data_IF_104266368480
#
_entry.id   IF_104266368480
#
_cell.length_a   1.000
_cell.length_b   1.000
_cell.length_c   1.000
_cell.angle_alpha   90.00
_cell.angle_beta   90.00
_cell.angle_gamma   90.00
#
_symmetry.space_group_name_H-M   'P 1'
#
loop_
_entity.id
_entity.type
_entity.pdbx_description
1 polymer ?
#
# COMPACT_ATOMS: atom_id res chain seq x y z
N UNK A 1 14.73 12.66 20.43
CA UNK A 1 13.44 12.10 21.01
C UNK A 1 13.81 10.96 21.91
N UNK A 2 13.35 10.15 23.05
CA UNK A 2 13.84 9.10 24.12
C UNK A 2 13.07 7.72 22.73
N UNK A 3 14.27 6.26 23.60
CA UNK A 3 13.78 5.20 22.65
C UNK A 3 11.94 5.21 23.07
N UNK A 4 11.60 4.83 24.28
CA UNK A 4 10.40 5.25 24.00
C UNK A 4 9.27 5.94 23.41
N UNK A 5 9.46 7.27 23.32
CA UNK A 5 9.06 8.23 22.31
C UNK A 5 8.58 7.76 20.88
N UNK A 6 10.19 7.12 20.20
CA UNK A 6 10.30 6.79 18.64
C UNK A 6 9.32 5.44 18.53
N UNK A 7 9.40 4.69 19.35
CA UNK A 7 8.45 3.12 19.38
C UNK A 7 7.11 3.82 19.59
N UNK A 8 6.98 4.64 20.60
CA UNK A 8 5.41 4.91 20.26
C UNK A 8 4.99 5.61 19.04
N UNK A 9 5.74 6.92 18.71
CA UNK A 9 5.60 6.90 16.91
C UNK A 9 5.13 5.95 16.13
N UNK A 10 6.25 5.36 15.90
CA UNK A 10 6.20 3.77 14.83
C UNK A 10 4.81 3.57 15.14
N UNK A 11 4.76 2.64 16.65
CA UNK A 11 3.09 2.29 16.60
C UNK A 11 2.06 3.08 15.94
N UNK A 12 1.99 4.49 16.56
CA UNK A 12 0.77 4.96 15.54
C UNK A 12 0.94 5.16 14.03
N UNK A 13 2.22 5.42 12.99
CA UNK A 13 2.01 4.82 12.25
C UNK A 13 1.29 3.99 11.68
N UNK A 14 1.42 2.92 12.24
CA UNK A 14 1.20 1.61 11.80
C UNK A 14 -0.62 1.38 11.82
N UNK A 15 -0.57 1.96 13.33
CA UNK A 15 -2.27 2.17 13.49
C UNK A 15 -3.63 3.28 13.02
N UNK A 16 -2.41 4.46 12.45
CA UNK A 16 -2.88 5.21 11.30
C UNK A 16 -3.28 4.60 9.82
N UNK A 17 -2.03 3.83 9.04
CA UNK A 17 -2.38 3.16 7.94
C UNK A 17 -3.41 2.16 8.76
N UNK A 18 -3.47 1.14 9.47
CA UNK A 18 -4.41 -0.07 9.73
C UNK A 18 -6.14 0.82 9.57
N UNK A 19 -6.40 1.81 10.49
CA UNK A 19 -7.56 2.29 10.48
C UNK A 19 -8.47 3.03 9.07
N UNK A 20 -6.80 3.66 8.60
CA UNK A 20 -7.23 3.99 7.65
C UNK A 20 -8.35 3.33 6.24
N UNK A 21 -7.35 2.12 6.28
CA UNK A 21 -8.00 1.02 5.59
C UNK A 21 -9.01 -0.28 5.73
N UNK A 22 -9.22 -0.44 7.59
CA UNK A 22 -9.92 -0.84 7.88
C UNK A 22 -11.28 0.17 7.52
N UNK A 23 -11.37 1.25 7.72
CA UNK A 23 -12.51 2.26 7.43
C UNK A 23 -12.78 2.22 6.00
N UNK A 24 -12.18 1.86 5.03
CA UNK A 24 -12.53 1.37 3.72
C UNK A 24 -12.56 3.34 2.97
N UNK A 25 -11.80 4.24 4.12
CA UNK A 25 -12.03 5.75 3.57
C UNK A 25 -10.59 6.05 2.73
N UNK A 26 -9.73 4.93 2.29
CA UNK A 26 -8.27 5.40 0.85
C UNK A 26 -9.47 5.81 0.53
N UNK A 27 -10.53 4.56 -0.44
CA UNK A 27 -11.01 4.94 -1.55
C UNK A 27 -11.30 6.38 -1.93
N UNK A 28 -12.46 6.64 -0.74
CA UNK A 28 -13.05 7.83 -0.82
C UNK A 28 -11.64 8.92 -0.55
N UNK A 29 -10.19 9.02 -0.76
CA UNK A 29 -8.96 9.80 -0.10
C UNK A 29 -8.62 10.11 1.06
N UNK A 30 -8.61 9.24 1.84
CA UNK A 30 -8.67 9.40 3.46
C UNK A 30 -6.60 9.23 3.05
N UNK A 31 -5.93 9.92 3.71
CA UNK A 31 -5.24 9.70 3.75
C UNK A 31 -4.16 9.68 5.25
N UNK A 32 -3.27 8.75 5.03
CA UNK A 32 -2.19 8.22 6.46
C UNK A 32 -1.39 9.18 6.91
N UNK A 33 -0.80 9.81 5.25
CA UNK A 33 0.25 10.93 5.32
C UNK A 33 0.14 11.78 6.11
N UNK A 34 -0.61 12.11 7.35
CA UNK A 34 -0.21 13.33 7.88
C UNK A 34 0.58 12.70 9.02
N UNK A 35 0.42 11.17 9.11
CA UNK A 35 1.18 10.55 10.47
C UNK A 35 2.30 9.74 9.56
N UNK A 36 2.79 9.80 8.65
CA UNK A 36 3.91 9.27 7.43
C UNK A 36 4.18 10.77 6.93
N UNK A 37 5.67 10.95 7.51
CA UNK A 37 6.55 11.99 7.05
C UNK A 37 7.54 11.20 6.08
N UNK A 38 7.70 11.65 4.99
CA UNK A 38 8.67 11.25 4.18
C UNK A 38 10.38 12.38 4.76
N UNK A 39 11.53 11.39 4.27
CA UNK A 39 12.28 12.06 3.93
C UNK A 39 13.01 12.52 2.68
N UNK A 40 13.43 13.64 2.92
CA UNK A 40 13.73 14.18 1.39
C UNK A 40 14.28 13.02 0.28
N UNK A 41 15.37 13.14 0.57
CA UNK A 41 16.09 11.45 0.06
C UNK A 41 15.17 10.17 0.19
N UNK A 42 14.17 9.89 0.95
CA UNK A 42 13.61 8.76 1.07
C UNK A 42 13.16 8.17 -0.15
N UNK A 43 13.51 6.83 0.31
CA UNK A 43 13.55 6.21 -0.89
C UNK A 43 12.21 4.62 -0.75
N UNK A 44 11.76 3.98 -2.14
CA UNK A 44 11.16 3.24 -1.90
C UNK A 44 11.24 2.07 -3.00
N UNK A 45 11.09 0.72 -2.42
CA UNK A 45 11.50 -0.32 -2.98
C UNK A 45 10.52 -1.75 -2.79
N UNK A 46 10.39 -2.63 -4.04
CA UNK A 46 9.47 -3.60 -3.84
C UNK A 46 10.25 -4.64 -4.94
N UNK A 47 10.94 -5.66 -4.53
CA UNK A 47 11.05 -6.72 -5.82
C UNK A 47 9.52 -6.96 -6.76
N UNK A 48 8.35 -6.57 -5.90
CA UNK A 48 7.33 -7.07 -7.29
C UNK A 48 6.73 -5.69 -8.00
N UNK A 49 6.87 -4.54 -7.68
CA UNK A 49 6.76 -3.54 -8.40
C UNK A 49 7.90 -2.62 -9.00
N UNK A 50 8.80 -2.79 -8.31
CA UNK A 50 10.13 -2.04 -9.26
C UNK A 50 11.24 -3.11 -9.17
N UNK A 51 10.81 -4.27 -9.17
CA UNK A 51 12.22 -5.42 -9.12
C UNK A 51 13.49 -5.00 -8.02
N UNK A 52 14.97 -4.88 -8.66
CA UNK A 52 15.97 -4.53 -8.47
C UNK A 52 16.02 -2.90 -8.19
N UNK A 53 15.16 -2.05 -8.89
CA UNK A 53 15.33 -0.88 -8.57
C UNK A 53 14.70 -0.13 -7.92
N UNK A 54 15.20 0.91 -7.30
CA UNK A 54 15.14 1.99 -5.86
C UNK A 54 14.61 3.10 -6.50
N UNK A 55 13.62 3.61 -6.13
CA UNK A 55 13.09 5.22 -6.38
C UNK A 55 13.27 6.24 -5.40
N UNK A 56 13.08 7.40 -5.85
CA UNK A 56 13.00 8.32 -4.56
C UNK A 56 11.53 8.00 -4.06
N UNK A 57 11.11 8.44 -3.23
CA UNK A 57 9.72 8.99 -2.88
C UNK A 57 8.70 10.07 -3.13
N UNK A 58 9.88 10.77 -3.01
CA UNK A 58 9.64 12.03 -4.05
C UNK A 58 9.32 12.25 -5.69
N UNK A 59 9.88 10.98 -6.28
CA UNK A 59 9.84 10.81 -8.03
C UNK A 59 8.86 9.96 -8.11
N UNK A 60 8.25 9.03 -7.07
CA UNK A 60 7.41 7.86 -7.08
C UNK A 60 6.13 9.01 -7.36
N UNK A 61 5.22 8.32 -7.83
CA UNK A 61 3.89 9.11 -8.21
C UNK A 61 3.44 10.32 -7.12
N UNK A 62 3.71 11.28 -7.43
CA UNK A 62 3.66 12.53 -6.22
C UNK A 62 3.03 12.92 -4.97
N UNK A 63 2.20 11.63 -4.95
CA UNK A 63 1.42 11.69 -3.52
C UNK A 63 1.11 10.17 -3.68
N UNK A 64 1.84 9.27 -2.77
CA UNK A 64 1.81 7.89 -2.54
C UNK A 64 0.02 8.07 -1.76
N UNK A 65 -0.36 9.28 -1.42
CA UNK A 65 -1.84 8.89 -0.68
C UNK A 65 -2.54 8.68 -1.93
N UNK A 66 -2.28 9.68 -3.13
CA UNK A 66 -3.31 9.37 -3.99
C UNK A 66 -2.85 7.59 -5.31
N UNK A 67 -1.27 7.37 -4.77
CA UNK A 67 -1.51 5.69 -5.57
C UNK A 67 -2.52 4.94 -4.28
N UNK A 68 -2.27 4.78 -3.27
CA UNK A 68 -2.95 4.56 -2.81
C UNK A 68 -4.42 4.17 -2.41
N UNK A 69 -4.49 5.36 -2.81
CA UNK A 69 -6.23 5.58 -3.28
C UNK A 69 -6.76 5.07 -4.25
N UNK A 70 -6.05 5.43 -5.36
CA UNK A 70 -6.20 4.73 -6.94
C UNK A 70 -6.54 3.26 -6.64
N UNK A 71 -5.73 2.43 -6.31
CA UNK A 71 -5.11 1.19 -6.04
C UNK A 71 -6.31 0.57 -4.60
N UNK A 72 -7.10 1.08 -3.74
CA UNK A 72 -8.27 0.81 -3.39
C UNK A 72 -9.54 1.35 -3.86
N UNK A 73 -9.24 2.45 -4.73
CA UNK A 73 -10.68 2.26 -5.50
C UNK A 73 -11.22 1.65 -6.65
N UNK A 74 -9.96 0.87 -7.47
CA UNK A 74 -9.94 -0.32 -8.43
C UNK A 74 -10.13 -1.51 -7.98
N UNK A 75 -9.51 -1.93 -6.80
CA UNK A 75 -9.69 -3.20 -6.25
C UNK A 75 -11.30 -3.19 -5.56
N UNK A 76 -11.96 -2.49 -5.29
CA UNK A 76 -13.05 -1.93 -5.09
C UNK A 76 -13.91 -1.96 -5.96
N UNK A 77 -13.64 -2.06 -6.82
CA UNK A 77 -14.90 -2.28 -8.01
C UNK A 77 -14.82 -3.90 -8.84
N UNK A 78 -14.01 -4.94 -8.40
CA UNK A 78 -13.79 -6.37 -8.34
C UNK A 78 -14.03 -6.94 -6.53
N UNK A 79 -13.66 -6.25 -5.99
CA UNK A 79 -14.08 -6.92 -4.51
C UNK A 79 -14.48 -5.40 -3.52
N UNK A 80 -15.65 -5.35 -3.45
CA UNK A 80 -16.04 -4.50 -3.09
C UNK A 80 -15.93 -3.91 -1.13
N UNK A 81 -16.38 -5.24 -0.62
CA UNK A 81 -15.81 -5.27 0.87
C UNK A 81 -14.20 -4.97 1.21
N UNK A 82 -13.56 -5.40 -0.15
CA UNK A 82 -11.60 -5.22 0.23
C UNK A 82 -11.79 -4.67 1.75
N UNK A 83 -10.57 -4.98 2.45
CA UNK A 83 -9.90 -4.47 3.94
C UNK A 83 -9.02 -5.60 4.50
N UNK A 84 -8.37 -4.87 5.46
CA UNK A 84 -7.59 -5.48 5.96
C UNK A 84 -8.45 -6.80 6.77
N UNK A 85 -8.15 -8.02 7.13
CA UNK A 85 -8.93 -9.00 8.24
C UNK A 85 -8.21 -9.12 9.16
N UNK A 86 -6.35 -9.34 8.36
CA UNK A 86 -5.17 -9.47 10.04
C UNK A 86 -4.65 -8.15 9.76
N UNK A 87 -3.95 -7.80 10.85
CA UNK A 87 -2.79 -6.71 10.83
C UNK A 87 -1.73 -7.04 11.86
N UNK A 88 -0.71 -7.08 11.35
CA UNK A 88 0.06 -7.40 13.11
C UNK A 88 1.35 -6.55 12.71
N UNK A 89 1.91 -6.00 13.52
CA UNK A 89 3.26 -4.83 13.68
C UNK A 89 3.84 -4.66 14.48
N UNK A 90 5.27 -4.14 14.43
CA UNK A 90 6.16 -4.40 15.17
C UNK A 90 7.16 -3.16 15.08
N UNK A 91 6.85 -1.81 16.14
CA UNK A 91 7.86 -1.22 15.83
C UNK A 91 9.09 -1.39 16.85
N UNK A 92 10.03 -0.56 16.11
CA UNK A 92 11.26 -0.31 16.61
C UNK A 92 12.06 0.77 16.56
N UNK A 93 13.01 1.08 17.32
CA UNK A 93 13.82 2.31 17.30
C UNK A 93 13.63 3.44 16.53
N UNK A 94 14.09 2.42 15.14
CA UNK A 94 14.64 2.70 13.73
C UNK A 94 13.84 2.58 12.60
N UNK A 95 12.38 2.31 12.97
CA UNK A 95 11.50 2.13 12.01
C UNK A 95 10.15 0.97 12.05
N UNK A 96 9.39 0.38 11.58
CA UNK A 96 8.52 -0.38 11.87
C UNK A 96 8.12 -1.31 10.40
N UNK A 97 7.87 -2.65 11.15
CA UNK A 97 7.30 -3.48 10.02
C UNK A 97 5.74 -3.96 10.28
N UNK A 98 5.04 -4.08 9.05
CA UNK A 98 3.87 -4.73 9.19
C UNK A 98 3.57 -5.53 8.31
N UNK A 99 2.68 -7.11 9.22
CA UNK A 99 2.26 -7.80 8.04
C UNK A 99 0.64 -7.67 8.09
N UNK A 100 -0.12 -7.53 6.94
CA UNK A 100 -1.28 -7.22 6.53
C UNK A 100 -1.80 -8.59 5.75
N UNK A 101 -3.04 -8.98 6.36
CA UNK A 101 -3.86 -10.06 5.29
C UNK A 101 -4.91 -9.13 4.71
N UNK A 102 -5.03 -8.95 3.39
CA UNK A 102 -6.14 -8.09 2.95
C UNK A 102 -7.07 -9.31 2.54
N UNK A 103 -8.57 -9.19 2.13
CA UNK A 103 -9.20 -9.99 1.74
C UNK A 103 -10.63 -9.29 1.40
N UNK A 104 -11.02 -9.99 -0.01
CA UNK A 104 -12.54 -9.35 0.07
C UNK A 104 -13.23 -10.25 -1.20
N UNK A 105 -14.70 -10.10 -1.59
CA UNK A 105 -15.19 -11.20 -2.26
C UNK A 105 -16.00 -10.35 -3.58
N UNK A 106 -15.35 -10.92 -4.71
CA UNK A 106 -16.19 -10.46 -6.28
C UNK A 106 -17.24 -10.91 -6.01
N UNK A 107 -18.22 -10.43 -6.99
CA UNK A 107 -19.62 -10.00 -7.27
C UNK A 107 -20.78 -11.60 -7.32
N UNK A 108 -19.63 -12.78 -7.47
CA UNK A 108 -20.03 -13.96 -7.32
C UNK A 108 -19.99 -14.53 -5.81
N UNK A 109 -19.03 -14.18 -5.40
CA UNK A 109 -19.24 -14.56 -3.42
C UNK A 109 -18.05 -14.96 -3.50
N UNK A 110 -16.79 -15.27 -4.72
CA UNK A 110 -15.65 -15.68 -4.20
C UNK A 110 -14.88 -15.11 -3.46
N UNK A 111 -14.23 -15.37 -2.30
CA UNK A 111 -13.05 -14.73 -1.57
C UNK A 111 -11.76 -14.56 -1.84
N UNK A 112 -11.29 -13.62 -2.34
CA UNK A 112 -9.71 -13.61 -2.57
C UNK A 112 -8.87 -13.23 -2.00
N UNK A 113 -7.52 -13.01 -1.68
CA UNK A 113 -6.83 -12.04 -0.72
C UNK A 113 -5.66 -12.30 -1.06
N UNK A 114 -4.22 -11.65 -0.45
CA UNK A 114 -3.48 -11.76 0.27
C UNK A 114 -2.58 -11.27 1.14
N UNK A 115 -1.26 -11.31 1.32
CA UNK A 115 -0.57 -10.89 2.25
C UNK A 115 0.16 -9.58 1.19
N UNK A 116 0.06 -8.56 2.24
CA UNK A 116 1.47 -7.73 2.05
C UNK A 116 2.36 -7.28 3.38
N UNK A 117 4.04 -7.51 3.00
CA UNK A 117 4.62 -7.07 4.26
C UNK A 117 5.49 -5.61 3.54
N UNK A 118 5.29 -4.87 4.96
CA UNK A 118 6.08 -3.44 4.85
C UNK A 118 6.93 -3.04 5.66
N UNK A 119 7.72 -2.82 5.07
CA UNK A 119 9.19 -2.59 5.98
C UNK A 119 9.58 -1.15 5.87
N UNK A 120 9.60 -0.19 7.11
CA UNK A 120 9.79 1.50 7.38
C UNK A 120 10.85 1.29 7.46
N UNK A 121 11.62 1.95 7.76
CA UNK A 121 12.84 2.83 8.41
C UNK A 121 12.95 4.22 8.23
N UNK A 122 13.31 4.79 9.71
CA UNK A 122 12.96 6.08 9.61
C UNK A 122 14.25 6.68 10.41
N UNK A 123 14.68 8.31 10.20
CA UNK A 123 15.90 8.82 10.70
C UNK A 123 15.52 9.17 12.21
N UNK A 124 16.55 10.28 12.65
CA UNK A 124 16.53 10.85 13.90
C UNK A 124 15.12 11.34 14.14
N UNK A 125 14.13 11.87 13.41
CA UNK A 125 13.20 13.11 13.20
C UNK A 125 11.94 11.80 13.06
N UNK A 126 12.01 10.82 13.22
CA UNK A 126 11.02 9.70 12.45
C UNK A 126 10.50 10.17 11.27
N UNK A 127 11.27 10.62 10.52
CA UNK A 127 10.78 10.50 8.80
C UNK A 127 11.43 9.36 8.31
N UNK A 128 10.42 9.02 7.15
CA UNK A 128 10.87 7.38 6.57
C UNK A 128 11.93 7.73 5.49
N UNK A 129 13.09 7.11 5.78
CA UNK A 129 14.12 6.98 4.94
C UNK A 129 14.11 5.90 3.56
N UNK A 130 13.24 4.79 4.14
CA UNK A 130 13.31 3.65 3.57
C UNK A 130 11.72 2.92 3.66
N UNK A 131 11.33 3.11 2.38
CA UNK A 131 9.93 1.63 2.46
C UNK A 131 9.84 1.11 1.47
N UNK A 132 9.89 -0.35 1.50
CA UNK A 132 10.05 -1.52 1.16
C UNK A 132 8.85 -2.55 1.28
N UNK A 133 8.85 -3.05 0.68
CA UNK A 133 7.14 -3.35 0.31
C UNK A 133 7.13 -4.97 -0.12
N UNK A 134 6.53 -5.81 -0.19
CA UNK A 134 6.47 -7.56 -0.30
C UNK A 134 5.14 -7.77 -0.44
N UNK A 135 4.97 -8.42 -0.89
CA UNK A 135 3.32 -9.50 -1.34
C UNK A 135 3.83 -11.06 -1.19
N UNK A 136 2.81 -11.62 -1.22
CA UNK A 136 2.77 -13.04 -1.61
C UNK A 136 2.15 -13.29 -2.73
N UNK A 137 2.41 -14.64 -3.51
CA UNK A 137 1.57 -15.09 -4.74
C UNK A 137 0.08 -15.32 -5.27
N UNK A 138 -0.65 -15.75 -3.69
CA UNK A 138 -1.90 -14.89 -3.77
C UNK A 138 -2.31 -13.94 -5.00
N UNK A 139 -1.55 -13.11 -4.47
CA UNK A 139 -1.33 -11.62 -5.26
C UNK A 139 -1.58 -11.48 -6.50
N UNK A 140 -1.02 -12.10 -7.12
CA UNK A 140 -1.35 -12.82 -8.69
C UNK A 140 -2.63 -12.88 -9.14
N UNK A 141 -3.18 -13.87 -8.61
CA UNK A 141 -4.31 -14.50 -9.03
C UNK A 141 -5.67 -13.31 -8.44
N UNK A 142 -5.21 -12.54 -7.16
CA UNK A 142 -5.90 -11.68 -7.08
C UNK A 142 -5.99 -9.99 -8.15
N UNK A 143 -4.70 -9.79 -8.56
CA UNK A 143 -4.83 -9.09 -9.57
C UNK A 143 -5.09 -9.31 -11.50
N UNK A 144 -4.92 -10.61 -11.60
CA UNK A 144 -5.96 -11.13 -12.35
C UNK A 144 -7.60 -10.63 -12.41
N UNK A 145 -7.84 -10.82 -11.63
CA UNK A 145 -9.30 -10.10 -11.27
C UNK A 145 -9.42 -9.13 -10.89
N UNK A 146 -8.49 -8.12 -10.65
CA UNK A 146 -8.47 -6.78 -10.33
C UNK A 146 -8.64 -5.48 -11.49
N UNK A 147 -7.54 -6.48 -11.87
CA UNK A 147 -7.07 -5.23 -13.24
C UNK A 147 -6.45 -5.98 -14.81
N UNK A 148 -6.60 -7.20 -14.55
CA UNK A 148 -6.08 -7.68 -15.81
C UNK A 148 -5.41 -8.37 -16.50
N UNK A 149 -4.17 -8.12 -15.60
CA UNK A 149 -2.56 -8.33 -15.61
C UNK A 149 -1.82 -8.34 -13.92
N UNK A 150 -0.95 -9.44 -13.65
CA UNK A 150 -0.24 -9.19 -12.80
C UNK A 150 1.63 -9.14 -12.98
N UNK A 151 2.29 -9.02 -12.22
CA UNK A 151 3.54 -8.78 -12.19
C UNK A 151 4.13 -10.10 -12.46
N UNK A 152 5.80 -9.77 -11.86
CA UNK A 152 6.54 -8.96 -11.06
C UNK A 152 6.30 -7.78 -12.31
N UNK A 153 6.26 -6.63 -12.17
CA UNK A 153 6.09 -4.98 -12.43
C UNK A 153 7.47 -4.67 -12.67
N UNK A 154 7.72 -4.23 -13.65
CA UNK A 154 9.33 -3.71 -14.29
C UNK A 154 9.27 -2.09 -14.08
N UNK A 155 8.78 -1.59 -12.77
CA UNK A 155 8.72 -0.39 -12.75
C UNK A 155 7.24 0.36 -12.49
N UNK A 156 7.22 1.86 -11.91
CA UNK A 156 5.63 2.31 -11.52
C UNK A 156 5.10 2.42 -12.49
N UNK A 157 5.09 3.20 -13.60
CA UNK A 157 4.53 2.63 -14.97
C UNK A 157 3.51 1.68 -15.33
N UNK A 158 3.54 0.79 -15.35
CA UNK A 158 2.76 -0.43 -15.83
C UNK A 158 1.68 -0.67 -14.97
N UNK A 159 2.06 -1.23 -13.49
CA UNK A 159 1.01 -0.89 -13.14
C UNK A 159 0.02 0.16 -12.51
N UNK A 160 0.80 1.37 -12.68
CA UNK A 160 -0.56 2.68 -12.33
C UNK A 160 -1.22 2.72 -13.65
N UNK A 161 -0.80 2.16 -14.85
CA UNK A 161 -1.34 2.02 -16.29
C UNK A 161 -2.39 1.74 -16.08
N UNK A 162 -2.25 0.12 -15.51
CA UNK A 162 -3.33 -0.96 -15.45
C UNK A 162 -4.39 -0.20 -14.71
N UNK A 163 -4.01 0.57 -13.39
CA UNK A 163 -5.06 0.58 -12.53
C UNK A 163 -6.06 2.22 -13.46
N UNK A 164 -5.65 2.78 -13.87
CA UNK A 164 -5.88 4.13 -14.73
C UNK A 164 -6.46 3.52 -15.77
N UNK A 165 -6.19 2.14 -16.56
CA UNK A 165 -7.21 1.92 -17.62
C UNK A 165 -8.37 1.39 -17.18
N UNK A 166 -8.23 0.14 -15.71
CA UNK A 166 -9.49 -0.18 -15.02
C UNK A 166 -10.47 0.64 -14.75
N UNK A 167 -9.80 1.62 -13.81
CA UNK A 167 -10.66 2.65 -13.40
C UNK A 167 -11.47 3.45 -14.89
N UNK A 168 -10.90 3.48 -15.99
CA UNK A 168 -11.58 4.27 -16.85
C UNK A 168 -12.69 3.50 -17.49
N UNK A 169 -12.40 2.27 -17.60
CA UNK A 169 -13.00 1.36 -18.19
C UNK A 169 -14.89 1.23 -17.12
N UNK A 170 -14.69 1.06 -16.08
CA UNK A 170 -15.02 1.53 -15.52
C UNK A 170 -16.48 2.43 -14.79
N UNK A 171 -15.94 4.32 -15.58
CA UNK A 171 -16.72 5.21 -15.69
C UNK A 171 -17.22 5.13 -17.73
N UNK A 172 -17.18 4.16 -18.34
CA UNK A 172 -17.99 4.76 -19.36
C UNK A 172 -19.35 3.64 -18.82
N UNK A 173 -20.33 4.34 -19.11
CA UNK A 173 -21.42 3.98 -18.92
C UNK A 173 -21.94 3.16 -20.27
N UNK A 174 -22.54 1.98 -20.20
CA UNK A 174 -22.90 0.48 -20.91
C UNK A 174 -24.23 1.08 -22.04
#
# INVERSE_FOLDING_TARGET
MTLEERVAHHTRMAEAYRDAYLRQGVKDGEAFADTWKFAADGVYASPYFTGDEVFKLSEFPSDTAKASTLEAKVYSLSFPDWKPTSFNYWPSENGLVMKTRWEGHTADGAMMGFYSYSFLETNGECEITRWETHVNDEYNAFLDVAIGVHGPFRGTGEYLEALERRLAESEVPA
#
